data_IF_622512487714
#
_entry.id   IF_622512487714
#
_cell.length_a   1.000
_cell.length_b   1.000
_cell.length_c   1.000
_cell.angle_alpha   90.00
_cell.angle_beta   90.00
_cell.angle_gamma   90.00
#
_symmetry.space_group_name_H-M   'P 1'
#
loop_
_entity.id
_entity.type
_entity.pdbx_description
1 polymer ?
#
# COMPACT_ATOMS: atom_id res chain seq x y z
N UNK A 1 10.23 19.54 15.61
CA UNK A 1 11.46 18.79 15.26
C UNK A 1 11.70 18.34 13.74
N UNK A 2 13.13 18.10 13.52
CA UNK A 2 13.03 18.19 12.19
C UNK A 2 13.98 16.85 11.55
N UNK A 3 13.13 16.11 10.71
CA UNK A 3 12.76 14.69 10.06
C UNK A 3 13.92 15.21 8.68
N UNK A 4 14.76 14.39 8.89
CA UNK A 4 15.54 14.16 7.65
C UNK A 4 15.34 12.99 6.97
N UNK A 5 14.22 12.85 5.53
CA UNK A 5 13.81 12.41 4.75
C UNK A 5 15.04 11.99 3.76
N UNK A 6 15.03 10.36 3.36
CA UNK A 6 15.53 10.01 2.05
C UNK A 6 14.17 9.25 1.20
N UNK A 7 13.96 9.52 0.27
CA UNK A 7 13.55 9.23 -0.71
C UNK A 7 13.75 7.93 -1.72
N UNK A 8 13.95 6.74 -1.78
CA UNK A 8 14.09 5.79 -2.25
C UNK A 8 12.52 5.51 -3.93
N UNK A 9 13.04 5.75 -4.97
CA UNK A 9 12.04 5.46 -6.22
C UNK A 9 11.74 7.22 -6.15
N UNK A 10 11.77 7.57 -7.36
CA UNK A 10 10.99 9.10 -7.90
C UNK A 10 10.22 9.17 -8.73
N UNK A 11 9.59 7.55 -9.31
CA UNK A 11 8.45 7.70 -10.19
C UNK A 11 7.25 8.43 -9.44
N UNK A 12 6.20 7.92 -10.25
CA UNK A 12 4.77 8.59 -10.39
C UNK A 12 4.27 8.60 -8.47
N UNK A 13 4.68 7.78 -7.83
CA UNK A 13 3.96 8.08 -6.02
C UNK A 13 5.08 8.99 -5.09
N UNK A 14 6.46 8.46 -6.00
CA UNK A 14 7.84 9.09 -4.98
C UNK A 14 7.59 10.88 -4.96
N UNK A 15 7.14 10.72 -6.65
CA UNK A 15 6.99 12.59 -7.27
C UNK A 15 5.96 13.24 -6.30
N UNK A 16 4.52 12.22 -6.13
CA UNK A 16 3.37 12.86 -5.10
C UNK A 16 4.01 13.15 -3.94
N UNK A 17 4.73 12.30 -3.49
CA UNK A 17 4.86 12.89 -2.07
C UNK A 17 5.83 13.88 -1.80
N UNK A 18 6.98 14.10 -2.70
CA UNK A 18 7.45 15.18 -2.60
C UNK A 18 6.39 16.55 -2.52
N UNK A 19 5.90 16.67 -3.60
CA UNK A 19 4.59 17.26 -3.90
C UNK A 19 3.74 17.82 -2.53
N UNK A 20 3.21 16.55 -2.13
CA UNK A 20 2.67 16.68 -1.00
C UNK A 20 2.83 17.16 0.62
N UNK A 21 4.13 16.66 0.34
CA UNK A 21 5.40 17.39 1.62
C UNK A 21 5.14 18.88 1.25
N UNK A 22 5.61 19.61 0.06
CA UNK A 22 5.31 20.84 -0.28
C UNK A 22 4.32 21.52 -0.16
N UNK A 23 3.15 20.69 -0.41
CA UNK A 23 2.07 21.83 -0.35
C UNK A 23 1.25 21.25 1.32
N UNK A 24 1.58 20.54 1.86
CA UNK A 24 1.34 20.67 3.53
C UNK A 24 2.33 20.74 4.36
N UNK A 25 3.20 21.57 4.39
CA UNK A 25 4.87 21.74 4.77
C UNK A 25 4.19 22.91 6.17
N UNK A 26 3.62 23.67 6.15
CA UNK A 26 2.93 24.45 7.20
C UNK A 26 1.92 23.72 7.85
N UNK A 27 0.87 22.98 7.66
CA UNK A 27 -0.03 22.66 8.09
C UNK A 27 0.62 21.45 9.29
N UNK A 28 1.63 20.90 8.45
CA UNK A 28 1.99 19.45 9.16
C UNK A 28 3.19 20.39 10.74
N UNK A 29 3.91 21.56 10.24
CA UNK A 29 4.32 22.15 11.35
C UNK A 29 3.86 22.53 12.28
N UNK A 30 2.82 23.16 12.36
CA UNK A 30 1.75 24.25 12.88
C UNK A 30 1.24 22.99 13.65
N UNK A 31 0.43 21.76 12.64
CA UNK A 31 -0.56 20.92 13.83
C UNK A 31 0.45 19.81 14.78
N UNK A 32 1.70 19.60 14.46
CA UNK A 32 2.56 18.56 14.78
C UNK A 32 3.67 18.76 14.75
N UNK A 33 4.65 20.31 15.11
CA UNK A 33 5.75 20.13 15.67
C UNK A 33 6.85 19.84 14.53
N UNK A 34 6.51 19.10 13.79
CA UNK A 34 7.23 18.35 12.75
C UNK A 34 7.98 19.43 11.67
N UNK A 35 9.23 19.36 11.56
CA UNK A 35 9.71 20.05 10.15
C UNK A 35 9.94 19.22 9.24
N UNK A 36 9.39 18.52 8.43
CA UNK A 36 10.24 17.12 7.49
C UNK A 36 10.70 17.89 6.19
N UNK A 37 11.99 17.58 6.25
CA UNK A 37 12.45 18.21 4.89
C UNK A 37 13.36 16.77 4.57
N UNK A 38 13.57 17.04 3.11
CA UNK A 38 13.65 16.02 1.87
C UNK A 38 15.75 16.21 1.95
N UNK A 39 16.43 15.36 2.57
CA UNK A 39 17.70 15.72 2.00
C UNK A 39 18.25 14.75 1.22
N UNK A 40 17.79 13.64 0.48
CA UNK A 40 17.95 12.70 -0.10
C UNK A 40 17.01 11.80 -1.26
N UNK A 41 17.40 11.52 -2.36
CA UNK A 41 16.50 10.79 -3.45
C UNK A 41 17.80 9.85 -4.25
N UNK A 42 16.91 9.14 -4.33
CA UNK A 42 17.66 7.57 -4.72
C UNK A 42 17.06 7.12 -5.91
N UNK A 43 17.60 7.42 -7.44
CA UNK A 43 17.16 6.83 -8.98
C UNK A 43 17.58 5.27 -8.77
N UNK A 44 17.21 4.99 -10.32
CA UNK A 44 17.86 3.43 -10.47
C UNK A 44 19.23 3.34 -10.67
N UNK A 45 20.16 4.25 -10.24
CA UNK A 45 21.76 4.03 -10.97
C UNK A 45 21.95 5.82 -10.29
N UNK A 46 21.19 6.10 -9.45
CA UNK A 46 21.85 7.88 -9.83
C UNK A 46 21.14 8.02 -8.11
N UNK A 47 22.11 9.53 -7.51
CA UNK A 47 21.24 9.75 -6.11
C UNK A 47 21.69 11.05 -6.11
N UNK A 48 20.48 12.13 -5.46
CA UNK A 48 21.15 13.49 -5.25
C UNK A 48 21.27 13.35 -3.64
N UNK A 49 21.84 14.34 -2.83
CA UNK A 49 21.88 14.25 -1.32
C UNK A 49 22.49 15.76 -1.00
N UNK A 50 21.47 16.48 0.21
CA UNK A 50 22.15 17.81 0.48
C UNK A 50 21.74 17.49 2.06
N UNK A 51 22.21 17.66 3.06
CA UNK A 51 22.09 17.09 4.26
C UNK A 51 20.98 18.73 5.03
N UNK A 52 21.26 19.59 4.17
CA UNK A 52 20.71 21.01 4.49
C UNK A 52 19.01 20.62 4.02
N UNK A 53 19.05 20.04 3.03
CA UNK A 53 17.72 20.20 2.76
C UNK A 53 17.96 20.24 0.82
N UNK A 54 17.34 19.09 -0.13
CA UNK A 54 17.20 19.80 -1.61
C UNK A 54 16.49 20.78 -1.76
N UNK A 55 16.49 21.38 -3.47
CA UNK A 55 15.51 21.93 -3.93
C UNK A 55 14.34 21.41 -4.41
N UNK A 56 13.38 20.91 -3.86
CA UNK A 56 12.05 19.69 -3.79
C UNK A 56 11.32 20.67 -5.25
N UNK A 57 11.39 22.15 -4.86
CA UNK A 57 10.20 23.04 -5.90
C UNK A 57 10.96 22.33 -7.24
N UNK A 58 12.30 22.86 -7.49
CA UNK A 58 13.03 22.83 -8.80
C UNK A 58 12.84 21.13 -8.70
N UNK A 59 13.33 20.54 -8.26
CA UNK A 59 12.90 19.10 -8.32
C UNK A 59 11.51 18.14 -9.19
N UNK A 60 10.86 19.44 -8.77
CA UNK A 60 9.58 18.68 -9.18
C UNK A 60 9.18 19.27 -10.58
N UNK A 61 9.46 20.27 -10.95
CA UNK A 61 9.39 21.21 -12.30
C UNK A 61 10.47 20.26 -13.46
N UNK A 62 11.06 19.32 -12.74
CA UNK A 62 11.81 18.39 -14.01
C UNK A 62 11.69 17.15 -14.67
N UNK A 63 10.43 16.88 -13.69
CA UNK A 63 9.66 15.59 -14.19
C UNK A 63 9.31 14.97 -13.14
N UNK A 64 9.83 13.11 -13.34
CA UNK A 64 9.86 11.77 -12.59
C UNK A 64 11.39 11.31 -13.31
N UNK A 65 11.39 9.99 -12.04
CA UNK A 65 12.07 9.22 -12.18
C UNK A 65 13.62 9.85 -12.72
N UNK A 66 14.81 8.45 -12.82
CA UNK A 66 16.05 9.10 -12.82
C UNK A 66 16.26 9.88 -14.11
N UNK A 67 15.48 10.17 -15.31
CA UNK A 67 15.79 11.75 -15.96
C UNK A 67 15.74 13.09 -15.12
N UNK A 68 14.70 12.87 -14.04
CA UNK A 68 14.24 14.44 -13.51
C UNK A 68 15.64 14.69 -12.57
N UNK A 69 15.92 13.23 -11.75
CA UNK A 69 17.28 13.45 -10.97
C UNK A 69 18.56 14.18 -11.60
N UNK A 70 18.76 13.65 -13.28
CA UNK A 70 19.82 13.92 -13.96
C UNK A 70 19.29 15.43 -13.99
N UNK A 71 18.53 15.95 -14.57
CA UNK A 71 18.28 17.15 -14.84
C UNK A 71 18.55 18.21 -13.76
N UNK A 72 18.27 18.21 -12.32
CA UNK A 72 18.28 18.34 -11.33
C UNK A 72 19.92 18.96 -10.80
N UNK A 73 20.79 17.63 -11.33
CA UNK A 73 22.13 17.69 -10.70
C UNK A 73 22.50 18.57 -11.91
N UNK A 74 22.40 18.73 -13.21
CA UNK A 74 22.68 19.81 -13.89
C UNK A 74 22.83 21.23 -13.12
N UNK A 75 21.58 21.95 -12.81
CA UNK A 75 21.73 22.79 -11.61
C UNK A 75 22.04 23.18 -10.39
N UNK A 76 22.34 21.67 -9.53
CA UNK A 76 22.74 21.62 -8.31
C UNK A 76 24.24 20.24 -8.17
N UNK A 77 25.02 20.40 -9.12
CA UNK A 77 25.93 19.32 -8.87
C UNK A 77 26.84 19.24 -7.88
N UNK A 78 26.63 19.93 -7.18
CA UNK A 78 27.42 19.36 -5.67
C UNK A 78 26.90 18.68 -4.92
N UNK A 79 25.48 18.68 -5.29
CA UNK A 79 24.37 18.00 -4.71
C UNK A 79 24.31 15.92 -5.28
N UNK A 80 24.85 15.57 -6.24
CA UNK A 80 25.37 14.46 -6.68
C UNK A 80 25.62 13.64 -5.24
N UNK A 81 25.17 12.52 -5.03
CA UNK A 81 25.40 12.02 -4.05
C UNK A 81 25.49 10.26 -4.37
N UNK A 82 25.75 9.39 -3.77
CA UNK A 82 26.34 8.18 -3.99
C UNK A 82 24.79 7.37 -2.96
N UNK A 83 24.10 6.31 -3.19
CA UNK A 83 23.75 5.32 -2.67
C UNK A 83 23.84 5.06 -1.40
N UNK A 84 23.97 5.87 -0.37
CA UNK A 84 24.47 5.71 0.74
C UNK A 84 22.89 6.01 1.46
N UNK A 85 22.30 5.36 2.18
CA UNK A 85 20.69 5.96 3.11
C UNK A 85 21.10 6.69 4.53
N UNK A 86 21.05 7.84 4.37
CA UNK A 86 21.64 8.25 6.07
C UNK A 86 20.43 9.13 6.27
N UNK A 87 19.75 9.57 7.38
CA UNK A 87 19.02 10.40 7.58
C UNK A 87 18.04 9.96 8.92
N UNK A 88 16.65 10.19 9.47
CA UNK A 88 15.50 10.33 9.83
C UNK A 88 15.19 9.13 9.85
N UNK A 89 14.76 8.83 8.58
CA UNK A 89 13.31 8.24 7.79
C UNK A 89 13.46 7.89 6.32
N UNK A 90 13.87 6.56 6.34
CA UNK A 90 13.56 6.02 4.43
C UNK A 90 11.92 6.15 4.07
N UNK A 91 11.85 6.62 3.30
CA UNK A 91 10.30 6.63 2.79
C UNK A 91 10.58 5.66 1.35
N UNK A 92 10.69 4.27 1.08
CA UNK A 92 10.40 3.77 0.17
C UNK A 92 9.66 3.31 -0.43
N UNK A 93 9.39 3.40 -1.99
CA UNK A 93 8.80 4.08 -2.85
C UNK A 93 9.26 3.38 -4.45
N UNK A 94 10.53 2.29 -4.31
CA UNK A 94 11.11 1.76 -5.80
C UNK A 94 9.66 0.78 -5.98
N UNK A 95 9.61 0.62 -7.91
CA UNK A 95 8.88 -0.95 -8.28
C UNK A 95 8.90 -2.03 -7.78
N UNK A 96 7.60 -2.51 -7.43
CA UNK A 96 7.29 -3.71 -6.39
C UNK A 96 7.88 -4.86 -7.24
N UNK A 97 8.83 -5.37 -6.36
CA UNK A 97 9.56 -6.72 -7.02
C UNK A 97 9.10 -7.98 -6.43
N UNK A 98 7.78 -8.88 -6.53
CA UNK A 98 7.71 -9.86 -5.55
C UNK A 98 8.78 -10.98 -5.73
N UNK A 99 9.75 -10.85 -7.20
CA UNK A 99 10.71 -12.02 -7.15
C UNK A 99 11.35 -12.15 -5.95
N UNK A 100 12.19 -11.22 -5.05
CA UNK A 100 13.16 -10.75 -4.59
C UNK A 100 13.07 -9.33 -3.58
N UNK A 101 12.29 -8.86 -3.70
CA UNK A 101 12.07 -7.37 -2.80
C UNK A 101 12.82 -6.11 -3.58
N UNK A 102 14.02 -6.96 -4.43
CA UNK A 102 14.87 -5.26 -4.58
C UNK A 102 14.98 -4.84 -5.80
N UNK A 103 14.88 -3.51 -5.79
CA UNK A 103 16.34 -2.87 -4.51
C UNK A 103 16.00 -2.46 -3.64
N UNK A 104 14.48 -2.69 -3.28
CA UNK A 104 13.41 -1.83 -1.82
C UNK A 104 13.92 -2.35 -1.03
N UNK A 105 14.16 -4.39 -0.90
CA UNK A 105 15.20 -4.75 0.18
C UNK A 105 16.00 -4.22 0.52
N UNK A 106 16.96 -4.06 -0.17
CA UNK A 106 18.26 -3.50 -0.11
C UNK A 106 18.28 -1.98 0.80
N UNK A 107 17.52 -1.23 0.31
CA UNK A 107 17.33 -0.30 0.84
C UNK A 107 16.92 0.01 2.56
N UNK A 108 15.88 -0.97 2.37
CA UNK A 108 15.31 -0.94 3.92
C UNK A 108 16.07 -1.61 4.93
N UNK A 109 17.14 -2.67 4.41
CA UNK A 109 18.45 -3.40 5.35
C UNK A 109 19.41 -1.97 5.52
N UNK A 110 19.50 -1.27 4.84
CA UNK A 110 20.60 -0.41 4.64
C UNK A 110 20.10 0.59 5.92
N UNK A 111 18.70 1.55 5.57
CA UNK A 111 18.22 2.07 6.78
C UNK A 111 17.80 1.35 7.92
N UNK A 112 17.69 -0.11 8.07
CA UNK A 112 18.18 -0.72 9.84
C UNK A 112 19.44 -0.40 10.05
N UNK A 113 19.89 -0.71 9.43
CA UNK A 113 21.56 -0.87 10.13
C UNK A 113 22.14 0.57 10.33
N UNK A 114 21.74 1.89 9.76
CA UNK A 114 21.83 3.37 9.68
C UNK A 114 20.84 3.55 11.01
N UNK A 115 19.76 2.94 11.80
CA UNK A 115 19.30 3.03 12.96
C UNK A 115 18.12 4.05 12.24
N UNK A 116 17.67 4.01 10.90
CA UNK A 116 16.72 5.28 10.66
C UNK A 116 15.17 3.89 10.29
N UNK A 117 14.28 4.64 10.57
CA UNK A 117 12.97 4.35 10.78
C UNK A 117 12.46 4.31 8.91
N UNK A 118 11.58 3.39 8.66
CA UNK A 118 11.26 2.86 7.40
C UNK A 118 9.88 3.35 7.56
N UNK A 119 9.30 3.69 6.50
CA UNK A 119 7.93 3.88 5.36
C UNK A 119 8.09 3.32 4.20
N UNK A 120 7.53 2.25 4.11
CA UNK A 120 7.12 1.34 2.99
C UNK A 120 5.93 1.57 2.23
N UNK A 121 6.39 1.90 0.79
CA UNK A 121 4.85 2.10 -0.22
C UNK A 121 4.94 1.14 -1.06
N UNK A 122 6.02 0.59 -1.46
CA UNK A 122 6.43 -1.12 -2.17
C UNK A 122 5.90 -2.21 -1.44
N UNK A 123 5.28 -3.41 -1.78
CA UNK A 123 5.17 -4.94 -1.28
C UNK A 123 6.60 -5.93 -1.66
N UNK A 124 7.33 -5.44 -2.08
CA UNK A 124 8.13 -6.23 -2.52
C UNK A 124 9.37 -6.42 -1.72
N UNK A 125 9.70 -6.02 -1.27
CA UNK A 125 10.73 -6.15 0.29
C UNK A 125 9.42 -6.51 1.60
N UNK A 126 8.79 -6.11 1.54
CA UNK A 126 7.52 -6.55 2.65
C UNK A 126 6.95 -8.02 2.79
N UNK A 127 6.78 -8.62 1.30
CA UNK A 127 6.24 -9.69 1.07
C UNK A 127 7.26 -10.88 0.87
N UNK A 128 8.49 -10.16 0.43
CA UNK A 128 9.70 -11.52 0.18
C UNK A 128 10.79 -11.50 1.27
N UNK A 129 10.84 -10.52 2.47
CA UNK A 129 11.74 -10.17 3.47
C UNK A 129 10.90 -10.19 4.97
N UNK A 130 9.53 -10.48 5.42
CA UNK A 130 9.11 -9.39 6.12
C UNK A 130 9.93 -10.40 7.42
N UNK A 131 10.00 -11.68 7.63
CA UNK A 131 10.70 -12.26 9.30
C UNK A 131 11.67 -11.59 9.56
N UNK A 132 12.32 -11.47 8.15
CA UNK A 132 14.17 -10.69 8.39
C UNK A 132 13.73 -9.41 8.32
N UNK A 133 12.85 -8.42 8.14
CA UNK A 133 12.66 -7.49 8.06
C UNK A 133 12.31 -6.45 9.57
N UNK A 134 11.16 -7.80 9.88
CA UNK A 134 10.51 -7.36 11.10
C UNK A 134 11.33 -8.13 12.36
N UNK A 135 12.63 -8.75 12.18
CA UNK A 135 13.48 -9.20 13.19
C UNK A 135 14.46 -8.29 13.50
N UNK A 136 14.91 -7.64 12.84
CA UNK A 136 16.24 -6.79 12.59
C UNK A 136 15.95 -5.22 12.65
N UNK A 137 14.39 -4.91 12.42
CA UNK A 137 14.35 -3.51 13.20
C UNK A 137 14.17 -3.27 14.23
N UNK A 138 13.66 -3.77 15.19
CA UNK A 138 13.24 -3.33 16.54
C UNK A 138 14.82 -3.90 17.34
N UNK A 139 15.65 -4.54 16.78
CA UNK A 139 17.26 -4.97 17.34
C UNK A 139 18.13 -3.48 17.04
N UNK A 140 17.91 -2.61 15.97
CA UNK A 140 18.63 -1.30 15.99
C UNK A 140 17.91 -0.14 16.41
N UNK A 141 16.36 -0.45 16.99
CA UNK A 141 15.41 0.73 17.10
C UNK A 141 14.89 1.46 15.94
N UNK A 142 14.75 0.71 15.25
CA UNK A 142 14.37 0.85 13.74
C UNK A 142 12.73 0.76 13.97
N UNK A 143 11.48 1.66 13.61
CA UNK A 143 10.12 1.28 13.39
C UNK A 143 9.81 1.34 11.43
N UNK A 144 9.20 0.33 11.46
CA UNK A 144 8.64 0.01 9.60
C UNK A 144 6.88 0.45 10.29
N UNK A 145 6.30 1.46 9.13
CA UNK A 145 5.28 1.87 8.59
C UNK A 145 5.30 1.04 7.45
N UNK A 146 3.86 1.05 6.78
CA UNK A 146 3.52 0.45 5.61
C UNK A 146 2.39 0.82 5.00
N UNK A 147 1.64 1.64 5.57
CA UNK A 147 0.33 1.89 5.17
C UNK A 147 -0.42 2.15 3.94
N UNK A 148 0.88 2.46 3.05
CA UNK A 148 1.06 2.77 1.69
C UNK A 148 1.21 1.56 0.52
N UNK A 149 1.89 0.55 1.67
CA UNK A 149 1.77 -1.02 0.07
C UNK A 149 0.50 -2.13 1.02
N UNK A 150 -0.47 -1.63 1.75
CA UNK A 150 -1.52 -2.30 1.63
C UNK A 150 -2.97 -1.95 1.53
N UNK A 151 -3.58 -0.95 1.40
CA UNK A 151 -4.83 -0.69 0.36
C UNK A 151 -4.67 1.41 0.64
N UNK A 152 -3.33 1.65 0.09
CA UNK A 152 -3.20 3.38 0.06
C UNK A 152 -3.84 4.07 0.94
N UNK A 153 -4.83 5.05 -0.02
CA UNK A 153 -5.53 5.52 0.92
C UNK A 153 -6.83 5.15 1.71
N UNK A 154 -7.34 3.63 1.53
CA UNK A 154 -8.53 2.86 2.70
C UNK A 154 -7.11 2.89 3.96
N UNK A 155 -7.73 3.76 4.91
CA UNK A 155 -6.70 3.26 6.17
C UNK A 155 -6.91 1.94 6.63
N UNK A 156 -6.18 0.84 6.49
CA UNK A 156 -6.21 -0.57 6.87
C UNK A 156 -5.60 -1.01 8.45
N UNK A 157 -4.20 -0.60 8.29
CA UNK A 157 -3.37 -1.08 9.15
C UNK A 157 -3.68 0.42 10.21
N UNK A 158 -4.03 1.38 10.34
CA UNK A 158 -4.22 2.54 11.15
C UNK A 158 -5.10 2.07 11.87
N UNK A 159 -6.71 1.55 11.34
CA UNK A 159 -7.56 1.23 12.21
C UNK A 159 -7.26 -0.35 13.00
N UNK A 160 -6.41 -1.38 12.56
CA UNK A 160 -6.34 -2.56 12.99
C UNK A 160 -5.41 -2.56 14.68
N UNK A 161 -4.36 -1.19 14.29
CA UNK A 161 -3.49 -0.97 15.29
C UNK A 161 -3.98 -0.09 16.04
N UNK A 162 -4.33 1.16 15.95
CA UNK A 162 -4.97 2.34 16.72
C UNK A 162 -5.95 2.03 16.77
N UNK A 163 -7.11 1.95 16.07
CA UNK A 163 -8.41 2.14 16.64
C UNK A 163 -8.82 0.78 17.05
N UNK A 164 -8.39 -0.64 17.12
CA UNK A 164 -8.69 -1.42 17.40
C UNK A 164 -7.76 -1.74 18.07
N UNK A 165 -7.36 -1.18 19.17
CA UNK A 165 -6.04 -1.62 20.03
C UNK A 165 -7.09 -1.55 21.44
N UNK A 166 -7.14 -3.24 21.57
CA UNK A 166 -7.52 -3.79 23.05
C UNK A 166 -8.47 -4.99 22.34
N UNK A 167 -8.69 -4.73 21.22
CA UNK A 167 -9.57 -6.05 20.57
C UNK A 167 -8.61 -6.94 20.38
N UNK A 168 -9.54 -8.23 19.93
CA UNK A 168 -8.92 -9.13 19.23
C UNK A 168 -9.59 -9.15 18.19
N UNK A 169 -8.56 -9.04 17.19
CA UNK A 169 -9.47 -9.12 15.69
C UNK A 169 -9.52 -10.76 14.88
N UNK A 170 -10.78 -11.31 15.14
CA UNK A 170 -10.93 -12.70 14.95
C UNK A 170 -10.95 -12.87 13.39
N UNK A 171 -11.63 -11.66 12.45
CA UNK A 171 -11.54 -12.02 10.85
C UNK A 171 -11.31 -10.55 10.37
N UNK A 172 -10.80 -10.71 9.37
CA UNK A 172 -10.83 -9.63 8.67
C UNK A 172 -11.49 -9.81 7.01
N UNK A 173 -11.87 -8.99 6.22
CA UNK A 173 -12.58 -9.30 5.28
C UNK A 173 -12.36 -8.11 4.38
N UNK A 174 -11.37 -7.80 2.81
CA UNK A 174 -11.75 -6.92 2.30
C UNK A 174 -11.84 -7.24 0.62
N UNK A 175 -12.00 -6.15 0.60
CA UNK A 175 -12.17 -6.15 -1.68
C UNK A 175 -10.88 -4.68 -1.78
N UNK A 176 -9.63 -5.10 -1.66
CA UNK A 176 -8.36 -4.52 -1.42
C UNK A 176 -7.87 -4.20 -2.98
N UNK A 177 -8.68 -4.17 -4.22
CA UNK A 177 -7.80 -4.22 -5.69
C UNK A 177 -9.36 -3.78 -6.27
N UNK A 178 -9.16 -2.17 -6.48
CA UNK A 178 -10.23 -1.65 -7.51
C UNK A 178 -10.32 -2.09 -8.48
N UNK A 179 -9.37 -2.85 -9.24
CA UNK A 179 -9.41 -3.18 -11.12
C UNK A 179 -10.55 -4.09 -10.63
N UNK A 180 -10.19 -5.65 -10.03
CA UNK A 180 -11.08 -6.48 -10.02
C UNK A 180 -12.35 -6.26 -9.70
N UNK A 181 -12.32 -5.00 -8.80
CA UNK A 181 -13.75 -4.66 -8.24
C UNK A 181 -14.43 -4.35 -8.77
N UNK A 182 -13.97 -3.34 -9.77
CA UNK A 182 -14.18 -2.64 -11.61
C UNK A 182 -14.92 -3.42 -12.29
N UNK A 183 -14.52 -4.46 -12.77
CA UNK A 183 -14.48 -5.50 -13.61
C UNK A 183 -16.09 -6.47 -13.16
N UNK A 184 -15.95 -6.72 -11.71
CA UNK A 184 -16.57 -7.56 -11.51
C UNK A 184 -18.19 -6.73 -11.18
N UNK A 185 -17.76 -5.06 -11.03
CA UNK A 185 -19.17 -4.32 -10.98
C UNK A 185 -19.80 -4.31 -11.88
N UNK A 186 -18.67 -4.05 -13.27
CA UNK A 186 -19.49 -4.27 -14.55
C UNK A 186 -20.14 -5.20 -15.13
N UNK A 187 -19.88 -6.23 -14.94
CA UNK A 187 -20.43 -7.77 -14.97
C UNK A 187 -21.42 -7.89 -14.47
N UNK A 188 -21.84 -7.27 -13.08
CA UNK A 188 -23.07 -7.31 -12.50
C UNK A 188 -24.10 -6.09 -12.92
N UNK A 189 -23.75 -4.88 -13.37
CA UNK A 189 -24.52 -3.67 -13.73
C UNK A 189 -24.89 -4.14 -15.12
N UNK A 190 -23.80 -4.08 -15.96
CA UNK A 190 -23.90 -3.92 -17.28
C UNK A 190 -24.12 -5.11 -18.46
N UNK A 191 -24.07 -6.58 -17.61
CA UNK A 191 -24.08 -7.53 -17.80
C UNK A 191 -23.10 -8.51 -19.26
N UNK A 192 -21.98 -7.32 -18.47
CA UNK A 192 -20.55 -7.87 -19.46
C UNK A 192 -20.38 -8.92 -19.41
N UNK A 193 -19.39 -9.58 -20.28
CA UNK A 193 -18.39 -10.35 -20.17
C UNK A 193 -17.09 -9.94 -19.34
N UNK A 194 -16.49 -11.54 -18.42
CA UNK A 194 -15.09 -11.06 -18.26
C UNK A 194 -14.39 -10.09 -18.82
N UNK A 195 -14.24 -10.91 -20.48
CA UNK A 195 -13.33 -10.10 -21.13
C UNK A 195 -13.79 -8.54 -21.75
N UNK A 196 -15.06 -8.38 -21.85
CA UNK A 196 -15.59 -7.07 -22.31
C UNK A 196 -15.15 -5.78 -21.26
N UNK A 197 -15.41 -6.40 -19.34
CA UNK A 197 -15.45 -5.41 -18.76
C UNK A 197 -13.75 -5.55 -18.62
N UNK A 198 -13.06 -6.33 -19.05
CA UNK A 198 -11.69 -6.26 -18.63
C UNK A 198 -10.82 -4.96 -19.81
N UNK A 199 -11.32 -5.39 -20.97
CA UNK A 199 -11.08 -4.45 -22.10
C UNK A 199 -11.38 -2.88 -22.11
N UNK A 200 -12.76 -2.42 -20.99
CA UNK A 200 -13.44 -1.36 -20.98
C UNK A 200 -12.39 -1.13 -19.45
N UNK A 201 -11.94 -1.98 -19.04
CA UNK A 201 -10.60 -1.14 -17.55
C UNK A 201 -9.49 -0.71 -18.50
N UNK A 202 -9.05 -1.41 -19.24
CA UNK A 202 -7.92 -1.26 -19.81
C UNK A 202 -7.78 -0.06 -20.86
N UNK A 203 -9.10 0.18 -21.50
CA UNK A 203 -9.27 1.45 -21.89
C UNK A 203 -9.85 2.59 -21.23
N UNK A 204 -10.31 2.60 -19.73
CA UNK A 204 -10.05 3.83 -18.95
C UNK A 204 -8.79 4.03 -18.22
N UNK A 205 -7.38 2.82 -18.57
CA UNK A 205 -6.61 3.37 -17.75
C UNK A 205 -6.71 2.71 -15.83
N UNK A 206 -7.76 1.77 -15.89
CA UNK A 206 -7.74 1.13 -14.78
C UNK A 206 -7.30 -0.04 -14.71
N UNK A 207 -7.07 -0.66 -15.57
CA UNK A 207 -6.67 -1.96 -15.92
C UNK A 207 -5.20 -1.58 -16.67
N UNK A 208 -3.88 -2.71 -16.11
CA UNK A 208 -2.72 -2.22 -17.11
C UNK A 208 -3.14 -3.21 -18.66
N UNK A 209 -1.80 -3.17 -19.17
CA UNK A 209 -2.01 -4.25 -20.51
C UNK A 209 -2.29 -5.67 -20.30
N UNK A 210 -1.41 -5.77 -19.45
CA UNK A 210 -0.44 -6.75 -18.58
C UNK A 210 -1.71 -6.81 -17.30
N UNK A 211 -2.84 -7.42 -16.78
CA UNK A 211 -3.73 -6.83 -15.80
C UNK A 211 -3.13 -8.30 -14.60
N UNK A 212 -2.43 -9.52 -14.64
CA UNK A 212 -2.41 -10.41 -14.14
C UNK A 212 -2.08 -10.66 -12.74
N UNK A 213 -1.35 -9.91 -12.07
CA UNK A 213 -1.72 -9.57 -10.88
C UNK A 213 -2.90 -8.98 -10.45
N UNK A 214 -3.65 -8.36 -10.60
CA UNK A 214 -4.86 -8.29 -10.69
C UNK A 214 -5.63 -9.07 -10.59
N UNK A 215 -6.23 -9.72 -11.70
CA UNK A 215 -6.84 -10.60 -11.96
C UNK A 215 -6.94 -11.90 -11.84
N UNK A 216 -5.55 -12.30 -11.45
CA UNK A 216 -5.26 -13.62 -10.41
C UNK A 216 -5.84 -13.43 -8.96
N UNK A 217 -5.91 -12.17 -8.31
CA UNK A 217 -5.94 -11.79 -6.99
C UNK A 217 -4.74 -11.58 -6.23
N UNK A 218 -3.37 -11.83 -7.00
CA UNK A 218 -2.16 -11.83 -6.26
C UNK A 218 -2.13 -10.73 -5.42
N UNK A 219 -2.15 -9.35 -6.40
CA UNK A 219 -2.25 -8.74 -5.65
C UNK A 219 -3.10 -8.24 -4.16
N UNK A 220 -4.36 -8.76 -4.25
CA UNK A 220 -4.84 -8.56 -2.84
C UNK A 220 -4.60 -9.84 -2.21
N UNK A 221 -3.55 -10.66 -2.76
CA UNK A 221 -2.81 -12.13 -1.48
C UNK A 221 -2.34 -11.35 -0.79
N UNK A 222 -1.36 -10.82 -1.27
CA UNK A 222 0.24 -9.62 -1.14
C UNK A 222 -0.43 -8.50 0.10
N UNK A 223 -1.30 -7.89 -0.03
CA UNK A 223 -2.32 -6.98 0.94
C UNK A 223 -2.49 -7.96 2.19
N UNK A 224 -3.14 -9.05 1.76
CA UNK A 224 -3.58 -9.41 2.99
C UNK A 224 -2.83 -10.00 3.86
N UNK A 225 -1.56 -10.44 3.20
CA UNK A 225 -0.87 -10.79 3.86
C UNK A 225 0.25 -10.32 4.81
N UNK A 226 0.52 -8.48 4.35
CA UNK A 226 0.83 -7.82 4.93
C UNK A 226 -0.34 -7.43 6.18
N UNK A 227 -1.73 -7.22 6.47
CA UNK A 227 -2.47 -6.96 6.81
C UNK A 227 -2.34 -8.10 8.29
N UNK A 228 -2.52 -9.85 7.58
CA UNK A 228 -2.44 -10.64 8.27
C UNK A 228 -1.37 -10.70 9.50
N UNK A 229 -0.13 -10.60 9.10
CA UNK A 229 1.41 -11.01 9.45
C UNK A 229 1.03 -9.52 10.82
N UNK A 230 0.49 -8.25 10.30
CA UNK A 230 0.66 -7.41 11.05
C UNK A 230 -0.35 -7.18 12.08
N UNK A 231 -1.42 -8.12 11.89
CA UNK A 231 -2.96 -7.43 12.93
C UNK A 231 -2.89 -8.65 13.15
N UNK A 232 -2.94 -9.80 13.33
CA UNK A 232 -3.48 -11.34 13.57
C UNK A 232 -1.99 -12.22 14.33
N UNK A 233 -0.85 -11.14 13.92
CA UNK A 233 0.47 -11.94 15.13
C UNK A 233 1.29 -13.18 15.12
N UNK A 234 0.93 -13.41 12.91
CA UNK A 234 1.61 -14.64 12.89
C UNK A 234 2.46 -14.29 11.48
N UNK A 235 3.57 -15.11 11.30
CA UNK A 235 4.53 -15.36 10.42
C UNK A 235 4.06 -15.90 9.32
N UNK A 236 2.76 -15.50 8.43
CA UNK A 236 2.78 -16.50 7.19
C UNK A 236 3.27 -16.00 5.61
N UNK A 237 3.34 -16.75 4.58
CA UNK A 237 3.81 -16.28 3.71
C UNK A 237 2.44 -16.42 2.28
N UNK A 238 3.11 -16.22 0.83
CA UNK A 238 2.08 -16.03 0.03
C UNK A 238 1.57 -17.77 -0.40
N UNK A 239 2.26 -18.71 -0.04
CA UNK A 239 2.12 -20.47 0.37
C UNK A 239 0.51 -20.53 1.14
N UNK A 240 1.07 -19.78 2.16
CA UNK A 240 0.09 -20.12 3.17
C UNK A 240 -2.05 -19.61 2.29
N UNK A 241 -1.89 -18.33 1.42
CA UNK A 241 -3.46 -18.32 1.14
C UNK A 241 -3.47 -19.18 -0.35
N UNK A 242 -4.89 -19.34 0.06
CA UNK A 242 -5.69 -19.96 -1.29
C UNK A 242 -5.56 -19.08 -2.21
N UNK A 243 -5.89 -19.02 -3.47
CA UNK A 243 -5.85 -17.99 -4.71
C UNK A 243 -6.67 -18.47 -5.41
N UNK A 244 -7.53 -17.41 -5.39
CA UNK A 244 -8.38 -17.85 -6.77
C UNK A 244 -9.00 -16.57 -6.99
N UNK A 245 -8.38 -16.43 -8.85
CA UNK A 245 -8.82 -15.10 -9.76
C UNK A 245 -10.08 -14.93 -9.68
N UNK A 246 -10.62 -13.92 -10.29
CA UNK A 246 -11.90 -13.42 -11.34
C UNK A 246 -12.13 -14.23 -12.71
N UNK A 247 -10.72 -14.44 -13.30
CA UNK A 247 -10.83 -15.19 -14.45
C UNK A 247 -11.86 -15.86 -15.10
N UNK A 248 -12.28 -16.98 -14.12
CA UNK A 248 -13.16 -17.51 -14.24
C UNK A 248 -14.82 -17.72 -14.03
N UNK A 249 -15.42 -16.00 -13.52
CA UNK A 249 -16.49 -15.82 -13.20
C UNK A 249 -16.95 -15.49 -14.57
N UNK A 250 -18.27 -16.31 -14.66
CA UNK A 250 -19.07 -15.92 -15.77
C UNK A 250 -20.54 -15.57 -15.58
N UNK A 251 -20.64 -14.97 -16.74
CA UNK A 251 -21.97 -14.24 -16.52
C UNK A 251 -23.62 -14.67 -16.11
N UNK A 252 -22.99 -16.03 -16.28
CA UNK A 252 -24.25 -16.94 -15.29
C UNK A 252 -24.24 -16.76 -13.96
N UNK A 253 -23.32 -17.05 -13.10
CA UNK A 253 -22.24 -16.98 -12.29
C UNK A 253 -23.22 -15.55 -11.63
N UNK A 254 -22.79 -14.53 -12.59
CA UNK A 254 -23.10 -13.10 -11.87
C UNK A 254 -24.50 -13.06 -12.27
N UNK A 255 -25.44 -14.04 -13.13
CA UNK A 255 -26.92 -13.56 -13.09
C UNK A 255 -27.74 -14.17 -12.08
N UNK A 256 -27.17 -15.51 -11.83
CA UNK A 256 -27.48 -16.36 -10.66
C UNK A 256 -27.75 -15.47 -9.40
N UNK A 257 -26.40 -14.77 -9.12
CA UNK A 257 -26.02 -14.03 -7.92
C UNK A 257 -26.78 -13.09 -7.65
N UNK A 258 -27.51 -12.48 -8.74
CA UNK A 258 -28.33 -11.17 -8.92
C UNK A 258 -29.52 -11.71 -8.91
N UNK A 259 -30.04 -12.96 -9.16
CA UNK A 259 -31.45 -13.11 -9.30
C UNK A 259 -31.07 -13.83 -7.87
N UNK A 260 -30.53 -13.76 -6.89
CA UNK A 260 -30.79 -14.06 -5.29
C UNK A 260 -30.26 -12.67 -4.33
N UNK A 261 -30.76 -11.83 -5.22
CA UNK A 261 -30.23 -10.40 -4.07
C UNK A 261 -28.81 -10.18 -4.04
N UNK A 262 -28.23 -10.92 -4.32
CA UNK A 262 -26.52 -11.22 -3.96
C UNK A 262 -24.84 -10.17 -5.06
N UNK A 263 -24.19 -10.14 -4.40
CA UNK A 263 -23.49 -9.32 -5.69
C UNK A 263 -21.79 -10.10 -5.51
N UNK A 264 -21.13 -10.56 -6.88
CA UNK A 264 -19.93 -11.81 -6.81
C UNK A 264 -18.92 -10.61 -6.56
N UNK A 265 -18.06 -10.64 -4.90
CA UNK A 265 -16.82 -9.64 -5.07
C UNK A 265 -15.71 -10.65 -4.82
N UNK A 266 -14.83 -9.92 -5.09
CA UNK A 266 -13.45 -10.55 -4.67
C UNK A 266 -12.98 -10.57 -3.37
N UNK A 267 -13.15 -11.29 -2.38
CA UNK A 267 -12.48 -10.94 -1.10
C UNK A 267 -11.78 -11.46 -0.87
N UNK A 268 -10.39 -10.56 -0.39
CA UNK A 268 -9.45 -11.59 0.69
C UNK A 268 -10.07 -11.59 2.05
N UNK A 269 -9.66 -12.49 2.58
CA UNK A 269 -10.15 -13.40 3.59
C UNK A 269 -9.04 -13.73 4.82
N UNK A 270 -8.97 -13.56 5.59
CA UNK A 270 -8.39 -13.92 6.87
C UNK A 270 -9.12 -14.17 8.13
N UNK A 271 -9.49 -15.60 8.59
CA UNK A 271 -10.03 -15.99 9.95
C UNK A 271 -9.19 -16.74 10.89
N UNK A 272 -9.99 -16.92 11.91
CA UNK A 272 -9.59 -17.88 12.96
C UNK A 272 -10.04 -18.79 13.30
N UNK A 273 -10.24 -20.23 13.15
CA UNK A 273 -10.91 -21.31 13.15
C UNK A 273 -11.25 -21.37 15.11
N UNK A 274 -12.10 -22.57 14.99
CA UNK A 274 -12.17 -22.54 16.09
C UNK A 274 -10.95 -23.27 16.97
N UNK A 275 -9.87 -23.96 16.69
CA UNK A 275 -8.48 -24.03 16.90
C UNK A 275 -7.58 -23.01 16.91
N UNK A 276 -8.02 -22.04 16.68
CA UNK A 276 -6.93 -20.77 16.77
C UNK A 276 -6.23 -20.14 15.36
N UNK A 277 -6.00 -21.53 14.75
CA UNK A 277 -5.49 -21.01 13.29
C UNK A 277 -6.17 -20.14 12.36
N UNK A 278 -5.34 -19.23 12.02
CA UNK A 278 -5.67 -18.33 10.76
C UNK A 278 -5.65 -19.13 9.62
N UNK A 279 -7.12 -19.18 8.65
CA UNK A 279 -6.77 -19.77 7.66
C UNK A 279 -6.75 -17.98 6.51
N UNK A 280 -6.60 -18.61 5.44
CA UNK A 280 -6.11 -17.32 4.31
C UNK A 280 -6.49 -17.22 2.91
N UNK A 281 -7.67 -16.52 2.62
CA UNK A 281 -7.96 -16.84 0.97
C UNK A 281 -8.15 -15.88 0.31
N UNK A 282 -8.22 -15.89 -0.74
CA UNK A 282 -8.40 -15.09 -1.69
C UNK A 282 -9.08 -15.19 -2.88
N UNK A 283 -10.29 -15.34 -2.98
CA UNK A 283 -11.52 -15.60 -3.53
C UNK A 283 -12.35 -15.28 -4.60
N UNK A 284 -13.51 -14.96 -5.23
CA UNK A 284 -14.96 -14.68 -5.63
C UNK A 284 -15.93 -15.17 -4.93
N UNK A 285 -16.60 -14.55 -4.10
CA UNK A 285 -17.43 -14.29 -2.70
C UNK A 285 -18.60 -14.49 -3.36
N UNK A 286 -19.85 -14.85 -3.38
CA UNK A 286 -21.67 -14.54 -3.34
C UNK A 286 -21.54 -13.85 -1.72
N UNK A 287 -21.68 -12.02 -1.84
CA UNK A 287 -22.06 -11.55 -0.76
C UNK A 287 -23.59 -11.23 -0.95
N UNK A 288 -24.46 -11.85 0.81
CA UNK A 288 -25.86 -10.96 0.46
C UNK A 288 -25.59 -9.34 0.44
N UNK A 289 -26.67 -8.70 0.24
CA UNK A 289 -27.18 -7.31 0.17
C UNK A 289 -26.76 -6.51 0.99
N UNK A 290 -26.72 -7.08 2.56
CA UNK A 290 -26.62 -5.98 3.33
C UNK A 290 -25.62 -6.55 4.21
N UNK A 291 -24.25 -7.02 3.50
CA UNK A 291 -23.13 -7.67 4.05
C UNK A 291 -22.38 -6.02 3.38
N UNK A 292 -21.51 -5.63 4.50
CA UNK A 292 -21.07 -4.05 4.11
C UNK A 292 -20.03 -4.04 2.84
N UNK A 293 -19.50 -4.86 2.35
CA UNK A 293 -18.79 -5.23 1.23
C UNK A 293 -19.63 -5.20 0.23
N UNK A 294 -20.55 -5.47 0.29
CA UNK A 294 -21.72 -5.65 -1.12
C UNK A 294 -21.78 -5.18 -1.98
N UNK A 295 -22.22 -3.69 -1.68
CA UNK A 295 -22.38 -2.29 -1.89
C UNK A 295 -21.06 -1.35 -2.73
N UNK A 296 -19.95 -1.66 -2.39
CA UNK A 296 -18.78 -1.23 -2.59
C UNK A 296 -18.33 -1.89 -4.41
N UNK A 297 -18.57 -0.46 -5.28
CA UNK A 297 -18.86 -0.95 -6.54
C UNK A 297 -17.75 0.33 -7.29
N UNK A 298 -17.43 0.09 -8.49
CA UNK A 298 -16.26 0.36 -9.54
C UNK A 298 -14.75 0.00 -8.72
N UNK A 299 -14.19 1.29 -8.65
CA UNK A 299 -12.59 1.06 -8.01
C UNK A 299 -12.57 1.22 -6.70
N UNK A 300 -13.32 1.44 -5.93
CA UNK A 300 -13.73 1.66 -4.76
C UNK A 300 -13.17 0.35 -3.68
N UNK A 301 -12.25 0.73 -2.82
CA UNK A 301 -12.19 -0.66 -2.05
C UNK A 301 -12.76 -0.62 -0.37
N UNK A 302 -12.61 -1.20 0.30
CA UNK A 302 -13.11 -1.64 1.44
C UNK A 302 -12.67 -2.51 2.79
N UNK A 303 -12.76 -2.77 3.38
CA UNK A 303 -12.23 -3.89 4.53
C UNK A 303 -13.21 -3.62 5.61
N UNK A 304 -13.55 -4.52 6.28
CA UNK A 304 -14.42 -4.89 7.71
C UNK A 304 -13.55 -6.43 8.08
N UNK A 305 -13.28 -5.62 9.76
CA UNK A 305 -12.91 -6.01 10.68
C UNK A 305 -14.06 -6.79 11.67
N UNK A 306 -13.94 -8.35 12.15
CA UNK A 306 -14.43 -8.58 12.89
C UNK A 306 -13.45 -8.22 14.62
N UNK A 307 -14.43 -8.12 15.33
CA UNK A 307 -13.53 -8.37 16.56
C UNK A 307 -14.35 -8.88 17.68
N UNK A 308 -13.83 -9.42 18.52
CA UNK A 308 -14.55 -9.62 20.07
C UNK A 308 -15.29 -8.82 20.90
N UNK A 309 -15.13 -7.76 20.75
CA UNK A 309 -15.38 -6.58 21.30
C UNK A 309 -15.99 -5.36 20.83
N UNK A 310 -15.82 -5.01 19.88
CA UNK A 310 -16.37 -3.19 19.09
C UNK A 310 -17.53 -4.39 17.86
N UNK A 311 -17.72 -5.62 17.59
CA UNK A 311 -18.31 -6.12 17.07
C UNK A 311 -17.83 -5.63 15.43
N UNK A 312 -18.39 -5.17 14.26
CA UNK A 312 -17.77 -5.10 13.06
C UNK A 312 -17.80 -3.44 12.62
N UNK A 313 -16.47 -3.32 12.12
CA UNK A 313 -15.78 -2.10 12.12
C UNK A 313 -15.53 -2.18 10.48
N UNK A 314 -16.39 -1.25 9.77
CA UNK A 314 -16.19 -1.54 8.58
C UNK A 314 -15.73 -0.27 8.09
N UNK A 315 -14.42 0.00 7.20
CA UNK A 315 -14.32 1.20 5.97
C UNK A 315 -14.09 1.07 4.66
N UNK A 316 -14.44 2.16 3.73
CA UNK A 316 -14.75 2.22 2.24
C UNK A 316 -13.89 3.37 2.26
N UNK A 317 -13.28 3.06 1.01
CA UNK A 317 -12.69 4.07 0.44
C UNK A 317 -11.52 4.10 -0.23
N UNK A 318 -10.47 4.69 -0.63
CA UNK A 318 -9.43 4.57 -0.97
C UNK A 318 -9.37 4.28 -2.72
N UNK A 319 -9.89 4.90 -3.35
CA UNK A 319 -9.73 4.93 -4.61
C UNK A 319 -8.35 4.67 -5.04
N UNK A 320 -7.68 3.72 -6.30
CA UNK A 320 -6.52 3.92 -6.64
C UNK A 320 -6.11 4.32 -7.03
N UNK A 321 -5.38 5.59 -6.74
CA UNK A 321 -4.35 6.73 -7.23
C UNK A 321 -3.12 6.72 -6.58
N UNK A 322 -2.02 7.48 -7.39
CA UNK A 322 -0.49 7.91 -6.63
C UNK A 322 -0.69 8.44 -5.35
N UNK A 323 -1.69 9.80 -5.73
CA UNK A 323 -0.90 10.70 -4.60
C UNK A 323 -2.21 9.64 -3.08
N UNK A 324 -3.19 8.94 -3.53
CA UNK A 324 -3.66 8.57 -2.17
C UNK A 324 -2.38 7.50 -1.58
N UNK A 325 -1.67 7.04 -1.84
CA UNK A 325 -0.50 6.18 -1.47
C UNK A 325 0.43 7.12 -0.92
N UNK A 326 0.98 8.22 -1.49
CA UNK A 326 1.77 9.13 -0.95
C UNK A 326 0.92 10.04 0.09
N UNK A 327 -0.38 10.18 0.05
CA UNK A 327 -1.03 10.78 1.64
C UNK A 327 -0.81 9.58 2.50
N UNK A 328 -0.83 8.36 2.56
CA UNK A 328 -0.49 7.34 3.32
C UNK A 328 0.80 7.38 3.73
N UNK A 329 1.93 7.29 2.89
CA UNK A 329 3.30 6.94 3.36
C UNK A 329 3.22 8.68 4.10
N UNK A 330 2.69 9.76 3.89
CA UNK A 330 2.76 11.07 4.74
C UNK A 330 2.18 10.85 5.95
N UNK A 331 1.21 10.62 6.04
CA UNK A 331 0.71 9.84 7.23
C UNK A 331 1.40 9.18 7.60
N UNK A 332 2.17 7.79 7.41
CA UNK A 332 2.79 7.15 8.43
C UNK A 332 4.26 8.03 8.88
N UNK A 333 4.71 8.78 7.92
CA UNK A 333 5.77 9.32 8.63
C UNK A 333 5.42 10.20 9.94
N UNK A 334 4.89 11.16 10.00
CA UNK A 334 3.63 11.94 10.33
C UNK A 334 3.27 11.23 12.00
N UNK A 335 2.92 9.69 11.94
CA UNK A 335 2.32 8.80 12.78
C UNK A 335 3.97 8.51 13.65
N UNK A 336 5.26 8.38 13.30
CA UNK A 336 6.31 8.01 13.69
C UNK A 336 7.21 8.86 14.67
N UNK A 337 6.55 10.40 14.52
CA UNK A 337 7.57 11.73 15.03
C UNK A 337 5.87 12.51 15.61
N UNK A 338 5.26 12.64 15.53
CA UNK A 338 3.73 13.22 16.46
C UNK A 338 4.09 13.12 17.65
N UNK A 339 4.00 13.79 18.59
CA UNK A 339 4.02 13.90 20.09
C UNK A 339 2.44 13.71 20.74
N UNK A 340 1.50 13.73 19.80
CA UNK A 340 0.15 13.49 20.26
C UNK A 340 -0.77 12.71 20.38
N UNK A 341 0.09 11.33 20.47
CA UNK A 341 -0.56 10.02 20.85
C UNK A 341 0.14 9.30 21.46
#
# INVERSE_FOLDING_TARGET
MKIQIVLSGYGTVGREFIKLLNEKYLYINETYGIDLVVIGVIGRNIAIHNGKGLQINDLLTYGDGSAAIEKYIEHYPEERGTININGTVLVESTATNLKNGNPGKQYMKQAIENQMDIVAISKGALVTAWSELNTAAPISGSRIRYSGATAAALPTLDIGQLSLAGCHIEKIEGILNGTTNYILTKMHEAYKTFEEALQEAQNKGIAETNPLLDISGMDSACKLLLLTNSLMGNDYSLKDIKINGIEHVTTQQIQNAKEQNKSIKLIASAYKDDNGKVNLSVQPCNLEKEHPLANINGTEKGITFFTDTMGQVTTIGGASNPRGAAAAALKDVINLYRNDL
#
